data_IF_694346208251
#
_entry.id   IF_694346208251
#
_cell.length_a   1.000
_cell.length_b   1.000
_cell.length_c   1.000
_cell.angle_alpha   90.00
_cell.angle_beta   90.00
_cell.angle_gamma   90.00
#
_symmetry.space_group_name_H-M   'P 1'
#
loop_
_entity.id
_entity.type
_entity.pdbx_description
1 polymer ?
#
# COMPACT_ATOMS: atom_id res chain seq x y z
N UNK A 1 -91.70 0.04 13.58
CA UNK A 1 -90.23 -1.29 13.72
C UNK A 1 -89.75 -0.21 15.20
N UNK A 2 -90.12 -0.26 16.11
CA UNK A 2 -90.24 -0.83 17.34
C UNK A 2 -89.10 -0.07 17.99
N UNK A 3 -89.12 0.90 18.97
CA UNK A 3 -89.05 0.70 20.25
C UNK A 3 -87.47 0.19 20.72
N UNK A 4 -86.54 0.40 21.42
CA UNK A 4 -87.21 0.51 22.71
C UNK A 4 -86.35 2.01 23.56
N UNK A 5 -87.14 2.71 24.32
CA UNK A 5 -86.81 3.30 25.19
C UNK A 5 -86.99 2.46 26.79
N UNK A 6 -86.19 2.35 27.57
CA UNK A 6 -86.03 2.15 28.93
C UNK A 6 -85.76 3.39 30.01
N UNK A 7 -87.09 3.69 30.30
CA UNK A 7 -86.81 4.44 31.45
C UNK A 7 -86.58 3.43 32.50
N UNK A 8 -86.05 4.37 33.77
CA UNK A 8 -85.91 3.52 34.81
C UNK A 8 -86.04 4.98 35.68
N UNK A 9 -87.47 3.97 36.59
CA UNK A 9 -88.23 5.56 37.64
C UNK A 9 -88.01 5.60 38.70
N UNK A 10 -88.03 6.91 38.93
CA UNK A 10 -87.92 7.75 40.50
C UNK A 10 -88.53 6.64 41.46
N UNK A 11 -88.09 6.43 42.49
CA UNK A 11 -88.48 6.58 43.44
C UNK A 11 -88.06 8.05 44.80
N UNK A 12 -89.14 8.79 44.82
CA UNK A 12 -89.14 9.77 45.95
C UNK A 12 -88.78 9.16 47.37
N UNK A 13 -88.30 9.52 48.11
CA UNK A 13 -88.41 9.95 49.57
C UNK A 13 -87.95 10.94 50.33
N UNK A 14 -89.34 11.71 50.78
CA UNK A 14 -88.77 13.28 51.80
C UNK A 14 -88.98 13.01 53.02
N UNK A 15 -87.96 13.00 53.89
CA UNK A 15 -88.16 13.70 55.12
C UNK A 15 -87.07 14.02 55.74
N UNK A 16 -86.27 14.63 56.57
CA UNK A 16 -87.04 15.17 57.44
C UNK A 16 -86.44 16.41 57.96
N UNK A 17 -87.25 17.79 58.43
CA UNK A 17 -85.84 19.11 58.75
C UNK A 17 -85.47 18.53 60.24
N UNK A 18 -84.25 19.64 59.83
CA UNK A 18 -83.55 19.76 61.74
C UNK A 18 -82.36 20.19 61.24
N UNK A 19 -82.45 21.38 61.64
CA UNK A 19 -81.46 22.60 62.22
C UNK A 19 -80.87 22.23 63.31
N UNK A 20 -79.45 21.94 63.92
CA UNK A 20 -79.02 23.09 64.76
C UNK A 20 -77.69 24.09 64.40
N UNK A 21 -77.67 25.10 64.41
CA UNK A 21 -77.11 26.31 64.29
C UNK A 21 -75.60 25.81 64.97
N UNK A 22 -74.61 27.17 64.60
CA UNK A 22 -73.50 26.96 65.10
C UNK A 22 -72.11 26.85 64.73
N UNK A 23 -71.19 27.17 63.52
CA UNK A 23 -69.91 27.66 63.96
C UNK A 23 -69.25 28.36 62.42
N UNK A 24 -69.13 29.73 63.15
CA UNK A 24 -68.50 30.50 62.43
C UNK A 24 -66.64 30.25 62.82
N UNK A 25 -65.93 29.66 61.50
CA UNK A 25 -64.48 30.19 61.55
C UNK A 25 -64.58 30.67 60.10
N UNK A 26 -63.84 32.17 60.61
CA UNK A 26 -63.52 33.17 59.20
C UNK A 26 -62.06 31.77 58.38
N UNK A 27 -62.71 31.51 57.20
CA UNK A 27 -61.71 31.36 56.43
C UNK A 27 -62.02 32.60 55.62
N UNK A 28 -60.14 33.06 56.00
CA UNK A 28 -59.96 34.84 54.95
C UNK A 28 -60.24 33.73 53.49
N UNK A 29 -61.13 34.41 52.47
CA UNK A 29 -61.05 34.00 51.06
C UNK A 29 -60.19 35.16 51.10
N UNK A 30 -58.77 34.53 50.51
CA UNK A 30 -57.34 35.09 49.49
C UNK A 30 -59.10 35.48 48.30
N UNK A 31 -59.23 37.12 48.74
CA UNK A 31 -59.45 37.27 47.03
C UNK A 31 -58.30 38.39 46.22
N UNK A 32 -57.47 37.13 45.50
CA UNK A 32 -56.78 37.99 44.47
C UNK A 32 -57.22 39.18 43.60
N UNK A 33 -56.34 40.22 43.81
CA UNK A 33 -56.84 41.61 42.97
C UNK A 33 -56.78 41.14 41.91
N UNK A 34 -57.05 41.60 40.54
CA UNK A 34 -56.79 41.67 39.40
C UNK A 34 -55.35 42.05 38.87
N UNK A 35 -54.39 42.75 39.55
CA UNK A 35 -53.07 43.26 39.55
C UNK A 35 -52.75 41.94 39.96
N UNK A 36 -52.57 41.15 41.27
CA UNK A 36 -52.09 40.24 41.55
C UNK A 36 -52.38 39.24 40.35
N UNK A 37 -53.40 38.50 39.52
CA UNK A 37 -53.70 38.27 38.38
C UNK A 37 -52.06 38.38 37.15
N UNK A 38 -52.77 39.54 36.73
CA UNK A 38 -51.59 40.35 35.76
C UNK A 38 -50.48 39.83 35.94
N UNK A 39 -49.69 40.23 37.52
CA UNK A 39 -48.61 39.99 38.19
C UNK A 39 -47.96 38.52 37.53
N UNK A 40 -48.99 37.54 38.27
CA UNK A 40 -48.90 35.98 38.05
C UNK A 40 -48.76 35.82 36.65
N UNK A 41 -49.68 36.18 35.76
CA UNK A 41 -49.82 35.86 34.30
C UNK A 41 -48.13 35.86 33.78
N UNK A 42 -48.20 37.48 34.09
CA UNK A 42 -46.34 37.87 33.53
C UNK A 42 -45.03 37.26 33.88
N UNK A 43 -45.31 36.60 35.11
CA UNK A 43 -44.18 36.20 35.71
C UNK A 43 -44.51 34.32 34.92
N UNK A 44 -45.40 33.95 34.91
CA UNK A 44 -45.58 32.73 34.20
C UNK A 44 -45.36 32.36 32.79
N UNK A 45 -45.97 33.86 31.80
CA UNK A 45 -45.49 33.91 30.53
C UNK A 45 -43.51 34.18 30.45
N UNK A 46 -43.25 35.14 31.21
CA UNK A 46 -41.86 35.17 31.45
C UNK A 46 -40.89 34.23 31.82
N UNK A 47 -41.33 33.33 32.83
CA UNK A 47 -41.04 31.96 32.50
C UNK A 47 -40.64 30.89 31.64
N UNK A 48 -42.10 30.99 30.86
CA UNK A 48 -42.13 29.84 29.78
C UNK A 48 -41.65 30.50 28.34
N UNK A 49 -41.21 31.87 28.47
CA UNK A 49 -40.44 31.70 27.47
C UNK A 49 -38.82 31.98 27.96
N UNK A 50 -38.54 31.76 28.72
CA UNK A 50 -36.89 31.70 29.21
C UNK A 50 -36.86 29.99 28.98
N UNK A 51 -38.28 29.04 30.20
CA UNK A 51 -37.49 27.93 29.55
C UNK A 51 -37.95 27.92 27.62
N UNK A 52 -38.26 28.01 26.94
CA UNK A 52 -38.15 27.92 25.40
C UNK A 52 -36.81 28.16 25.24
N UNK A 53 -36.79 29.61 24.90
CA UNK A 53 -35.65 29.97 24.77
C UNK A 53 -34.30 29.03 24.90
N UNK A 54 -34.23 28.86 26.29
CA UNK A 54 -33.62 27.62 26.89
C UNK A 54 -33.58 26.32 25.66
N UNK A 55 -34.73 25.91 25.52
CA UNK A 55 -34.65 24.77 24.82
C UNK A 55 -34.72 24.92 23.72
N UNK A 56 -34.48 25.89 22.77
CA UNK A 56 -34.06 25.89 21.72
C UNK A 56 -32.78 26.47 21.86
N UNK A 57 -31.63 27.12 22.69
CA UNK A 57 -30.86 26.98 22.79
C UNK A 57 -29.87 25.65 23.16
N UNK A 58 -30.30 24.79 23.59
CA UNK A 58 -30.25 23.02 24.13
C UNK A 58 -30.08 23.03 22.34
N UNK A 59 -31.07 22.42 21.99
CA UNK A 59 -31.42 22.02 20.70
C UNK A 59 -30.73 22.48 19.51
N UNK A 60 -30.25 23.62 19.55
CA UNK A 60 -29.62 24.05 18.60
C UNK A 60 -27.94 23.65 19.30
N UNK A 61 -27.89 24.00 20.08
CA UNK A 61 -26.63 23.71 20.75
C UNK A 61 -26.18 21.84 20.29
N UNK A 62 -27.23 20.94 20.46
CA UNK A 62 -27.01 19.36 19.96
C UNK A 62 -27.09 19.25 18.75
N UNK A 63 -28.02 20.09 18.32
CA UNK A 63 -27.63 19.73 16.72
C UNK A 63 -26.68 20.35 15.74
N UNK A 64 -26.12 21.08 16.08
CA UNK A 64 -24.60 21.82 15.93
C UNK A 64 -23.81 20.65 16.43
N UNK A 65 -23.43 20.21 17.33
CA UNK A 65 -22.76 19.36 17.75
C UNK A 65 -22.58 17.66 17.23
N UNK A 66 -23.65 17.53 16.47
CA UNK A 66 -24.36 16.02 16.24
C UNK A 66 -23.72 16.46 14.40
N UNK A 67 -24.13 17.58 13.84
CA UNK A 67 -23.48 18.09 12.69
C UNK A 67 -22.70 17.98 12.19
N UNK A 68 -21.68 18.91 13.22
CA UNK A 68 -20.54 18.37 13.41
C UNK A 68 -19.31 17.10 13.15
N UNK A 69 -20.06 16.60 14.32
CA UNK A 69 -19.39 15.25 14.44
C UNK A 69 -19.86 14.47 12.98
N UNK A 70 -20.69 14.47 12.73
CA UNK A 70 -21.00 13.70 11.28
C UNK A 70 -20.41 14.17 10.54
N UNK A 71 -20.32 15.64 9.94
CA UNK A 71 -19.53 16.23 8.96
C UNK A 71 -18.03 16.08 8.89
N UNK A 72 -17.39 15.86 10.51
CA UNK A 72 -15.52 15.38 10.62
C UNK A 72 -15.73 13.84 10.20
N UNK A 73 -16.62 12.97 10.61
CA UNK A 73 -16.59 11.40 10.42
C UNK A 73 -15.98 11.45 8.91
N UNK A 74 -17.50 12.35 8.21
CA UNK A 74 -17.35 12.34 6.54
C UNK A 74 -16.07 12.97 6.12
N UNK A 75 -15.49 13.76 6.61
CA UNK A 75 -13.93 14.19 6.08
C UNK A 75 -13.41 13.50 6.27
N UNK A 76 -12.87 12.95 7.50
CA UNK A 76 -12.08 12.39 8.29
C UNK A 76 -12.00 10.34 6.95
N UNK A 77 -12.95 9.94 6.99
CA UNK A 77 -13.47 8.80 6.24
C UNK A 77 -12.69 9.43 4.70
N UNK A 78 -13.13 10.11 4.48
CA UNK A 78 -12.99 10.90 3.08
C UNK A 78 -11.60 10.92 2.80
N UNK A 79 -10.69 11.71 3.70
CA UNK A 79 -9.48 11.69 3.78
C UNK A 79 -8.47 10.57 4.28
N UNK A 80 -8.74 9.83 4.94
CA UNK A 80 -8.93 8.41 4.59
C UNK A 80 -8.24 7.53 3.41
N UNK A 81 -9.91 7.44 2.85
CA UNK A 81 -9.49 7.19 1.42
C UNK A 81 -8.50 7.48 0.69
N UNK A 82 -8.43 8.75 0.46
CA UNK A 82 -7.54 9.50 -0.39
C UNK A 82 -6.21 9.15 0.07
N UNK A 83 -5.79 9.11 1.14
CA UNK A 83 -4.66 8.57 2.30
C UNK A 83 -4.55 7.20 1.63
N UNK A 84 -4.91 6.36 1.74
CA UNK A 84 -4.54 4.87 0.99
C UNK A 84 -4.61 5.07 -0.17
N UNK A 85 -5.51 5.42 -0.92
CA UNK A 85 -5.17 5.43 -2.20
C UNK A 85 -4.16 6.14 -2.74
N UNK A 86 -3.62 6.86 -2.29
CA UNK A 86 -2.32 8.11 -2.32
C UNK A 86 -0.97 6.81 -2.15
N UNK A 87 -1.14 6.03 -0.96
CA UNK A 87 -0.25 5.27 -0.32
C UNK A 87 -0.31 3.93 -1.18
N UNK A 88 -1.12 3.45 -1.47
CA UNK A 88 -0.75 2.37 -2.68
C UNK A 88 -0.60 2.57 -4.10
N UNK A 89 -0.72 4.05 -4.70
CA UNK A 89 -0.32 4.69 -5.83
C UNK A 89 0.98 5.06 -5.57
N UNK A 90 1.27 4.87 -4.23
CA UNK A 90 3.32 5.64 -4.19
C UNK A 90 3.80 3.99 -3.81
N UNK A 91 3.24 3.18 -3.23
CA UNK A 91 3.58 1.75 -3.42
C UNK A 91 3.65 0.82 -4.75
N UNK A 92 2.84 1.21 -5.27
CA UNK A 92 2.74 0.57 -6.88
C UNK A 92 3.92 1.23 -7.70
N UNK A 93 3.70 2.54 -7.48
CA UNK A 93 5.30 3.08 -8.33
C UNK A 93 6.53 2.38 -7.98
N UNK A 94 6.68 2.53 -6.70
CA UNK A 94 7.74 1.99 -6.02
C UNK A 94 8.42 0.51 -6.52
N UNK A 95 7.41 0.00 -6.68
CA UNK A 95 7.39 -1.87 -6.92
C UNK A 95 7.69 -1.60 -8.59
N UNK A 96 7.39 -0.62 -9.15
CA UNK A 96 7.70 -0.30 -10.55
C UNK A 96 8.93 0.25 -10.69
N UNK A 97 9.89 1.20 -10.07
CA UNK A 97 11.14 1.87 -9.95
C UNK A 97 12.20 0.58 -9.63
N UNK A 98 11.64 -0.15 -8.31
CA UNK A 98 12.70 -1.19 -8.44
C UNK A 98 12.76 -2.08 -9.07
N UNK A 99 11.94 -2.88 -9.80
CA UNK A 99 11.79 -3.59 -10.96
C UNK A 99 12.57 -3.32 -11.99
N UNK A 100 12.25 -2.07 -12.48
CA UNK A 100 13.31 -1.42 -13.34
C UNK A 100 14.37 -1.29 -13.10
N UNK A 101 14.87 -0.60 -11.62
CA UNK A 101 16.48 -0.43 -11.62
C UNK A 101 16.96 -1.93 -11.11
N UNK A 102 16.45 -3.39 -10.62
CA UNK A 102 16.64 -4.24 -10.74
C UNK A 102 16.98 -4.83 -12.55
N UNK A 103 16.60 -4.97 -13.18
CA UNK A 103 16.64 -4.93 -14.55
C UNK A 103 17.73 -3.93 -15.36
N UNK A 104 17.87 -2.88 -15.19
CA UNK A 104 18.93 -1.90 -15.06
C UNK A 104 20.47 -2.53 -14.46
N UNK A 105 20.11 -2.84 -13.63
CA UNK A 105 21.34 -3.40 -12.79
C UNK A 105 21.66 -4.27 -13.44
N UNK A 106 20.98 -5.79 -13.74
CA UNK A 106 20.97 -6.52 -14.48
C UNK A 106 21.76 -6.29 -15.69
N UNK A 107 21.09 -5.44 -16.37
CA UNK A 107 21.92 -4.97 -17.64
C UNK A 107 23.23 -4.21 -17.97
N UNK A 108 23.24 -3.85 -16.42
CA UNK A 108 24.46 -3.31 -16.67
C UNK A 108 26.14 -4.22 -16.41
N UNK A 109 25.06 -4.84 -15.22
CA UNK A 109 26.24 -6.33 -15.14
C UNK A 109 26.43 -7.38 -16.17
N UNK A 110 25.50 -7.58 -17.23
CA UNK A 110 25.42 -7.77 -18.06
C UNK A 110 26.50 -7.51 -19.20
N UNK A 111 26.52 -5.69 -19.88
CA UNK A 111 27.89 -5.06 -20.64
C UNK A 111 29.08 -5.19 -19.45
N UNK A 112 29.29 -5.00 -18.44
CA UNK A 112 30.49 -4.79 -17.75
C UNK A 112 31.21 -6.53 -17.74
N UNK A 113 30.07 -7.92 -17.50
CA UNK A 113 30.64 -8.67 -17.83
C UNK A 113 31.38 -9.71 -19.27
N UNK A 114 30.51 -8.69 -20.25
CA UNK A 114 30.45 -8.43 -21.44
C UNK A 114 32.17 -7.79 -21.88
N UNK A 115 32.22 -7.08 -21.89
CA UNK A 115 33.92 -6.63 -21.64
C UNK A 115 34.90 -7.38 -20.99
N UNK A 116 34.65 -7.35 -19.55
CA UNK A 116 35.66 -8.69 -18.90
C UNK A 116 35.97 -9.96 -19.66
N UNK A 117 34.58 -10.62 -20.26
CA UNK A 117 35.12 -11.36 -21.16
C UNK A 117 35.96 -10.92 -22.13
N UNK A 118 35.93 -10.32 -23.22
CA UNK A 118 36.31 -9.63 -24.02
C UNK A 118 37.94 -9.39 -23.17
N UNK A 119 38.12 -8.45 -22.55
CA UNK A 119 39.74 -8.91 -21.87
C UNK A 119 40.43 -10.02 -21.52
N UNK A 120 39.38 -11.13 -21.10
CA UNK A 120 40.18 -12.14 -20.75
C UNK A 120 40.24 -13.35 -21.93
N UNK A 121 39.90 -12.93 -22.74
CA UNK A 121 39.57 -13.69 -24.26
C UNK A 121 38.98 -14.94 -23.67
N UNK A 122 37.53 -14.63 -23.66
CA UNK A 122 36.95 -15.66 -23.14
C UNK A 122 35.63 -15.49 -24.37
N UNK A 123 35.24 -16.45 -24.74
CA UNK A 123 34.42 -16.32 -25.57
C UNK A 123 33.48 -15.52 -24.99
N UNK A 124 32.54 -14.69 -25.44
CA UNK A 124 31.37 -13.77 -25.19
C UNK A 124 30.02 -14.67 -25.32
N UNK A 125 29.59 -15.33 -26.02
CA UNK A 125 28.80 -16.33 -26.03
C UNK A 125 28.54 -17.12 -24.45
N UNK A 126 29.70 -16.89 -23.76
CA UNK A 126 29.51 -17.79 -22.43
C UNK A 126 28.60 -16.90 -20.99
N UNK A 127 28.28 -15.25 -21.84
CA UNK A 127 27.58 -14.13 -20.84
C UNK A 127 26.37 -14.44 -20.75
N UNK A 128 25.53 -15.25 -21.79
CA UNK A 128 24.05 -15.74 -21.60
C UNK A 128 24.18 -16.64 -20.67
N UNK A 129 24.73 -17.86 -19.91
CA UNK A 129 25.16 -18.37 -19.04
C UNK A 129 25.37 -17.91 -17.73
N UNK A 130 26.25 -16.99 -17.62
CA UNK A 130 26.35 -16.12 -16.26
C UNK A 130 25.21 -15.51 -15.45
N UNK A 131 25.62 -15.38 -14.22
CA UNK A 131 24.36 -15.21 -13.26
C UNK A 131 24.70 -13.97 -12.63
N UNK A 132 23.50 -12.87 -13.09
CA UNK A 132 23.89 -11.36 -13.23
C UNK A 132 23.27 -11.14 -12.00
N UNK A 133 22.75 -12.24 -10.93
CA UNK A 133 22.37 -11.50 -9.67
C UNK A 133 23.48 -10.25 -8.40
N UNK A 134 24.32 -10.67 -8.74
CA UNK A 134 25.03 -9.76 -8.60
C UNK A 134 26.70 -9.33 -8.42
N UNK A 135 27.43 -8.06 -8.84
CA UNK A 135 28.79 -7.97 -8.75
C UNK A 135 29.82 -9.10 -9.06
N UNK A 136 29.77 -9.90 -7.52
CA UNK A 136 30.70 -10.65 -7.03
C UNK A 136 30.44 -12.15 -7.79
N UNK A 137 29.22 -12.29 -8.32
CA UNK A 137 29.23 -13.98 -8.31
C UNK A 137 28.91 -13.41 -9.81
N UNK A 138 29.42 -12.69 -10.13
CA UNK A 138 29.56 -12.30 -11.67
C UNK A 138 30.96 -12.47 -11.98
N UNK A 139 31.60 -11.83 -10.95
CA UNK A 139 33.24 -12.07 -11.02
C UNK A 139 33.80 -13.75 -10.92
N UNK A 140 33.56 -13.91 -10.14
CA UNK A 140 33.09 -15.35 -9.58
C UNK A 140 33.42 -16.50 -10.66
N UNK A 141 32.58 -16.50 -11.35
CA UNK A 141 32.17 -17.10 -12.26
C UNK A 141 32.79 -16.83 -13.58
N UNK A 142 32.75 -15.88 -13.82
CA UNK A 142 33.97 -15.55 -15.08
C UNK A 142 35.44 -15.66 -14.46
N UNK A 143 35.96 -16.11 -13.55
CA UNK A 143 37.28 -16.79 -13.08
C UNK A 143 37.18 -17.75 -13.01
N UNK A 144 36.12 -18.63 -12.56
CA UNK A 144 35.71 -20.03 -12.71
C UNK A 144 35.74 -20.96 -14.31
N UNK A 145 35.25 -19.64 -15.34
CA UNK A 145 34.81 -20.53 -16.48
C UNK A 145 35.94 -20.03 -17.30
N UNK A 146 37.38 -18.83 -16.84
CA UNK A 146 38.14 -18.38 -17.57
C UNK A 146 39.32 -19.87 -17.19
N UNK A 147 39.53 -20.01 -16.11
CA UNK A 147 40.33 -21.29 -15.60
C UNK A 147 39.64 -22.38 -16.50
N UNK A 148 38.75 -22.83 -16.40
CA UNK A 148 38.23 -24.22 -16.72
C UNK A 148 38.53 -24.20 -18.42
N UNK A 149 38.53 -22.82 -19.24
CA UNK A 149 38.25 -23.34 -20.66
C UNK A 149 39.74 -22.93 -21.15
N UNK A 150 40.57 -22.27 -19.91
CA UNK A 150 41.72 -22.15 -20.21
C UNK A 150 42.71 -23.81 -20.36
N UNK A 151 42.29 -24.40 -19.38
CA UNK A 151 42.47 -26.22 -18.86
C UNK A 151 42.43 -26.35 -19.58
N UNK A 152 40.77 -26.88 -21.07
CA UNK A 152 40.46 -27.11 -21.94
C UNK A 152 41.06 -27.15 -23.05
N UNK A 153 40.95 -26.06 -23.34
CA UNK A 153 42.09 -25.57 -24.58
C UNK A 153 43.15 -25.54 -24.59
N UNK A 154 43.93 -25.79 -22.98
CA UNK A 154 45.21 -26.33 -23.45
C UNK A 154 45.14 -27.72 -23.66
N UNK A 155 44.65 -28.69 -22.87
CA UNK A 155 44.12 -30.11 -22.79
C UNK A 155 43.81 -30.52 -24.03
N UNK A 156 42.84 -29.59 -25.13
CA UNK A 156 43.03 -29.93 -26.63
C UNK A 156 44.31 -29.12 -27.72
N UNK A 157 44.87 -28.46 -27.20
CA UNK A 157 45.98 -28.28 -27.76
C UNK A 157 47.23 -28.88 -27.54
N UNK A 158 47.29 -29.54 -26.56
CA UNK A 158 48.42 -30.77 -25.82
C UNK A 158 47.97 -32.09 -27.00
N UNK A 159 46.85 -32.44 -27.04
CA UNK A 159 46.15 -33.53 -27.55
C UNK A 159 46.11 -33.55 -29.15
N UNK A 160 46.38 -31.87 -29.87
CA UNK A 160 46.08 -32.03 -30.94
C UNK A 160 47.64 -32.06 -31.28
N UNK A 161 48.70 -31.35 -30.59
CA UNK A 161 50.52 -31.36 -30.71
C UNK A 161 50.88 -32.73 -30.51
N UNK A 162 50.38 -33.89 -29.58
CA UNK A 162 50.89 -35.36 -29.48
C UNK A 162 49.80 -36.11 -30.57
N UNK A 163 48.84 -35.69 -31.27
CA UNK A 163 48.23 -36.20 -32.21
C UNK A 163 49.30 -35.90 -33.04
N UNK A 164 49.29 -34.80 -33.81
CA UNK A 164 49.70 -33.82 -34.73
C UNK A 164 51.56 -34.41 -34.76
N UNK A 165 51.87 -34.66 -33.64
CA UNK A 165 53.46 -35.00 -33.24
C UNK A 165 53.96 -35.98 -33.97
N UNK A 166 53.47 -37.32 -34.93
CA UNK A 166 54.00 -37.93 -35.21
C UNK A 166 53.70 -37.74 -37.27
N UNK A 167 53.72 -36.33 -37.32
CA UNK A 167 53.50 -35.94 -38.91
C UNK A 167 53.31 -34.17 -39.53
N UNK A 168 54.22 -33.50 -38.35
CA UNK A 168 54.74 -32.51 -39.10
C UNK A 168 54.91 -32.55 -40.29
N UNK A 169 54.31 -32.22 -41.00
CA UNK A 169 54.90 -32.09 -42.27
C UNK A 169 55.63 -31.18 -42.39
N UNK A 170 57.13 -31.36 -42.50
CA UNK A 170 58.24 -30.56 -42.36
C UNK A 170 58.07 -30.25 -43.80
N UNK A 171 58.13 -29.28 -44.17
CA UNK A 171 58.15 -28.90 -46.03
C UNK A 171 59.02 -29.36 -46.48
N UNK A 172 58.88 -30.19 -47.83
CA UNK A 172 60.54 -30.69 -48.35
C UNK A 172 61.01 -29.36 -48.51
N UNK A 173 62.58 -29.77 -47.58
CA UNK A 173 63.41 -28.62 -46.98
C UNK A 173 63.84 -28.20 -48.29
N UNK A 174 63.51 -27.01 -49.29
CA UNK A 174 64.34 -25.99 -49.72
C UNK A 174 65.96 -25.50 -49.38
N UNK A 175 65.64 -25.87 -47.74
CA UNK A 175 67.05 -25.21 -47.05
C UNK A 175 68.07 -26.25 -47.21
N UNK A 176 67.60 -27.81 -46.95
CA UNK A 176 68.67 -28.94 -47.12
C UNK A 176 68.93 -28.87 -48.85
N UNK A 177 68.35 -28.94 -49.73
CA UNK A 177 68.64 -29.31 -51.16
C UNK A 177 69.53 -27.67 -51.41
N UNK A 178 69.65 -26.75 -50.75
CA UNK A 178 70.45 -25.45 -50.74
C UNK A 178 71.93 -25.60 -50.04
N UNK A 179 71.73 -26.28 -49.12
CA UNK A 179 72.48 -26.43 -48.60
C UNK A 179 73.75 -28.06 -49.31
N UNK A 180 73.04 -29.02 -49.41
CA UNK A 180 73.66 -29.86 -50.58
C UNK A 180 74.29 -29.26 -51.53
N UNK A 181 73.55 -28.47 -52.78
CA UNK A 181 73.80 -27.94 -53.44
C UNK A 181 75.31 -27.58 -53.63
N UNK A 182 75.03 -26.05 -52.29
CA UNK A 182 76.20 -25.45 -52.31
C UNK A 182 77.34 -26.46 -51.92
N UNK A 183 77.63 -27.58 -51.48
CA UNK A 183 78.59 -28.47 -50.57
C UNK A 183 79.10 -29.27 -52.02
N UNK A 184 77.95 -29.46 -53.28
CA UNK A 184 78.48 -30.09 -54.46
C UNK A 184 79.52 -28.99 -55.35
N UNK A 185 78.66 -28.11 -55.32
CA UNK A 185 79.75 -26.93 -55.43
C UNK A 185 80.66 -26.36 -55.11
N UNK A 186 81.26 -26.38 -53.96
CA UNK A 186 82.33 -26.05 -53.83
C UNK A 186 82.95 -27.53 -53.16
N UNK A 187 82.99 -28.41 -53.76
CA UNK A 187 83.31 -29.63 -54.29
C UNK A 187 84.10 -30.54 -53.15
N UNK A 188 83.30 -30.77 -52.16
CA UNK A 188 83.42 -30.67 -50.75
C UNK A 188 82.84 -32.49 -50.56
N UNK A 189 83.92 -33.73 -51.35
CA UNK A 189 83.45 -35.12 -51.33
C UNK A 189 82.67 -35.54 -49.84
N UNK A 190 81.45 -36.11 -49.46
CA UNK A 190 81.51 -37.07 -48.25
C UNK A 190 82.17 -37.89 -48.00
N UNK A 191 82.84 -38.30 -47.42
CA UNK A 191 83.49 -39.10 -46.23
C UNK A 191 82.51 -40.30 -45.63
#
# INVERSE_FOLDING_TARGET
MAEEIMNNTVTEQAAEAANPEEKAEQAEAKTFTQADVDRIVAQRLARAEKDQAEKIKAARSEGFSEAEKLAKMTEEQRVQHAREQAEQAAKEREDSLTAREHELEARLLKAQAVETLQEKKVPVKLADVLDYTSADTVNKSIELIEKTFREAVQEGVEARLSRSGGNLRRAPGEAGDLLSQMRKAAGVKEK
#
